data_IF_393560688781
#
_entry.id   IF_393560688781
#
_cell.length_a   1.000
_cell.length_b   1.000
_cell.length_c   1.000
_cell.angle_alpha   90.00
_cell.angle_beta   90.00
_cell.angle_gamma   90.00
#
_symmetry.space_group_name_H-M   'P 1'
#
loop_
_entity.id
_entity.type
_entity.pdbx_description
1 polymer ?
#
# COMPACT_ATOMS: atom_id res chain seq x y z
N UNK A 1 -15.27 -37.24 -13.51
CA UNK A 1 -14.56 -38.42 -13.49
C UNK A 1 -13.06 -38.36 -13.20
N UNK A 2 -12.42 -39.60 -12.31
CA UNK A 2 -11.11 -38.93 -11.81
C UNK A 2 -10.17 -39.28 -12.38
N UNK A 3 -9.18 -38.49 -12.42
CA UNK A 3 -7.66 -38.67 -13.14
C UNK A 3 -6.47 -37.93 -12.39
N UNK A 4 -6.14 -39.23 -11.62
CA UNK A 4 -4.78 -39.00 -11.07
C UNK A 4 -3.53 -39.18 -12.21
N UNK A 5 -2.63 -38.40 -11.72
CA UNK A 5 -1.26 -39.18 -12.87
C UNK A 5 -0.23 -38.58 -11.41
N UNK A 6 0.76 -39.72 -11.33
CA UNK A 6 1.62 -40.09 -10.75
C UNK A 6 3.02 -39.41 -11.14
N UNK A 7 3.74 -38.89 -9.98
CA UNK A 7 4.90 -38.96 -10.57
C UNK A 7 5.85 -40.03 -11.08
N UNK A 8 7.19 -39.73 -11.75
CA UNK A 8 7.92 -40.77 -12.20
C UNK A 8 9.68 -39.99 -11.58
N UNK A 9 10.43 -40.86 -11.46
CA UNK A 9 11.85 -40.86 -10.88
C UNK A 9 13.04 -40.80 -12.22
N UNK A 10 13.68 -39.52 -11.94
CA UNK A 10 15.39 -40.10 -12.08
C UNK A 10 15.98 -39.77 -10.73
N UNK A 11 16.50 -40.85 -10.11
CA UNK A 11 18.05 -41.59 -11.12
C UNK A 11 19.42 -41.10 -10.48
N UNK A 12 19.75 -40.65 -9.01
CA UNK A 12 21.36 -41.31 -8.58
C UNK A 12 22.09 -40.67 -9.62
N UNK A 13 23.08 -39.71 -9.46
CA UNK A 13 24.94 -40.05 -9.81
C UNK A 13 25.73 -40.16 -8.37
N UNK A 14 26.32 -41.16 -8.46
CA UNK A 14 27.34 -41.31 -7.18
C UNK A 14 28.78 -40.91 -7.58
N UNK A 15 29.10 -40.23 -6.24
CA UNK A 15 30.45 -39.47 -6.05
C UNK A 15 30.78 -39.55 -4.90
N UNK A 16 31.74 -40.77 -4.38
CA UNK A 16 32.44 -40.87 -3.22
C UNK A 16 33.99 -39.96 -3.56
N UNK A 17 33.83 -39.14 -2.58
CA UNK A 17 35.90 -39.13 -2.24
C UNK A 17 36.25 -38.91 -1.06
N UNK A 18 36.10 -39.71 0.00
CA UNK A 18 37.15 -39.73 1.12
C UNK A 18 38.20 -39.04 1.01
N UNK A 19 38.88 -37.93 2.05
CA UNK A 19 40.29 -37.44 2.19
C UNK A 19 40.32 -37.24 3.70
N UNK A 20 40.59 -38.15 4.40
CA UNK A 20 41.07 -37.89 6.10
C UNK A 20 42.62 -37.43 5.50
N UNK A 21 43.01 -36.42 6.65
CA UNK A 21 44.62 -36.24 6.29
C UNK A 21 44.31 -36.30 8.06
N UNK A 22 45.56 -37.09 8.68
CA UNK A 22 46.01 -36.52 10.43
C UNK A 22 47.31 -35.52 10.54
N UNK A 23 46.65 -34.90 11.42
CA UNK A 23 47.47 -33.62 12.18
C UNK A 23 47.99 -33.32 13.30
N UNK A 24 47.51 -34.24 14.44
CA UNK A 24 48.21 -34.10 15.82
C UNK A 24 50.11 -33.91 15.43
N UNK A 25 50.45 -32.69 15.75
CA UNK A 25 51.73 -31.95 16.07
C UNK A 25 51.97 -31.48 17.62
N UNK A 26 52.43 -32.45 18.88
CA UNK A 26 52.56 -31.51 20.02
C UNK A 26 54.22 -31.29 20.00
N UNK A 27 54.24 -30.11 20.48
CA UNK A 27 55.45 -29.79 20.52
C UNK A 27 55.28 -28.81 22.28
N UNK A 28 55.59 -29.50 23.07
CA UNK A 28 56.04 -28.86 24.53
C UNK A 28 57.26 -28.63 24.18
N UNK A 29 57.35 -27.43 25.08
CA UNK A 29 58.77 -27.10 25.68
C UNK A 29 58.93 -26.28 27.05
N UNK A 30 59.86 -26.05 27.43
CA UNK A 30 60.01 -25.76 29.13
C UNK A 30 60.64 -24.60 29.34
N UNK A 31 60.53 -23.60 30.01
CA UNK A 31 61.29 -22.64 30.25
C UNK A 31 60.79 -21.85 31.53
N UNK A 32 61.77 -22.11 32.44
CA UNK A 32 61.71 -21.70 34.11
C UNK A 32 61.96 -20.22 34.17
N UNK A 33 61.34 -19.46 35.06
CA UNK A 33 61.16 -18.30 36.08
C UNK A 33 62.25 -17.39 36.04
N UNK A 34 61.64 -16.26 35.72
CA UNK A 34 61.67 -15.31 37.08
C UNK A 34 60.64 -14.85 37.64
N UNK A 35 61.01 -14.35 38.81
CA UNK A 35 59.71 -14.18 39.85
C UNK A 35 59.29 -12.00 39.83
N UNK A 36 57.83 -11.62 40.80
CA UNK A 36 57.64 -10.78 41.45
C UNK A 36 56.81 -10.48 39.61
N UNK A 37 55.69 -9.64 40.14
CA UNK A 37 55.36 -8.56 41.29
C UNK A 37 53.82 -8.34 41.54
N UNK A 38 53.80 -8.31 42.88
CA UNK A 38 52.39 -8.44 43.44
C UNK A 38 51.28 -7.94 42.62
N UNK A 39 50.72 -7.76 41.67
CA UNK A 39 49.50 -7.39 41.48
C UNK A 39 48.21 -8.23 41.21
N UNK A 40 47.40 -8.01 42.57
CA UNK A 40 46.06 -8.87 42.56
C UNK A 40 45.07 -8.08 42.26
N UNK A 41 45.07 -7.50 40.69
CA UNK A 41 44.28 -7.17 39.56
C UNK A 41 43.26 -8.19 39.67
N UNK A 42 42.05 -8.11 40.58
CA UNK A 42 40.62 -9.21 40.04
C UNK A 42 40.53 -8.55 38.84
N UNK A 43 40.21 -9.73 37.87
CA UNK A 43 39.88 -9.61 36.52
C UNK A 43 38.68 -9.71 36.94
N UNK A 44 37.61 -8.79 36.87
CA UNK A 44 36.49 -8.96 37.52
C UNK A 44 35.89 -9.25 36.01
N UNK A 45 35.50 -10.60 35.39
CA UNK A 45 35.12 -10.68 34.25
C UNK A 45 33.99 -10.66 34.35
N UNK A 46 33.62 -9.37 33.41
CA UNK A 46 32.04 -8.60 33.44
C UNK A 46 31.17 -10.13 32.50
N UNK A 47 30.53 -10.44 33.24
CA UNK A 47 29.38 -11.41 32.40
C UNK A 47 28.95 -10.25 31.75
N UNK A 48 29.34 -10.32 30.16
CA UNK A 48 28.28 -9.86 29.43
C UNK A 48 27.23 -9.95 29.42
N UNK A 49 26.51 -10.04 30.03
CA UNK A 49 24.59 -10.84 29.54
C UNK A 49 24.33 -9.97 28.35
N UNK A 50 23.88 -10.91 27.28
CA UNK A 50 23.81 -10.88 26.20
C UNK A 50 22.44 -10.32 26.20
N UNK A 51 22.43 -9.48 25.61
CA UNK A 51 20.90 -8.88 25.85
C UNK A 51 19.78 -9.32 25.50
N UNK A 52 18.67 -9.80 26.00
CA UNK A 52 17.81 -10.53 25.74
C UNK A 52 16.88 -10.23 24.17
N UNK A 53 17.07 -11.25 23.79
CA UNK A 53 16.08 -11.27 22.22
C UNK A 53 15.40 -11.90 21.84
N UNK A 54 14.11 -11.64 20.86
CA UNK A 54 13.41 -12.52 20.15
C UNK A 54 13.83 -12.44 18.59
N UNK A 55 14.11 -13.62 18.17
CA UNK A 55 14.31 -14.13 16.39
C UNK A 55 13.19 -14.44 16.34
N UNK A 56 12.50 -13.63 14.80
CA UNK A 56 11.33 -14.03 14.22
C UNK A 56 11.49 -14.60 12.88
N UNK A 57 11.21 -15.93 12.47
CA UNK A 57 11.09 -16.21 11.14
C UNK A 57 9.82 -16.00 10.03
N UNK A 58 9.81 -16.21 9.19
CA UNK A 58 9.14 -16.09 7.88
C UNK A 58 7.64 -15.92 8.33
N UNK A 59 7.31 -17.29 9.10
CA UNK A 59 5.72 -17.14 10.06
C UNK A 59 5.90 -16.21 10.81
N UNK A 60 6.49 -16.24 11.61
CA UNK A 60 6.32 -15.20 12.89
C UNK A 60 5.76 -13.62 12.28
N UNK A 61 6.82 -13.15 11.59
CA UNK A 61 6.36 -12.22 10.60
C UNK A 61 5.20 -12.08 9.77
N UNK A 62 4.57 -12.86 8.99
CA UNK A 62 3.98 -12.90 8.70
C UNK A 62 2.23 -13.34 9.53
N UNK A 63 2.22 -13.76 10.87
CA UNK A 63 1.24 -13.71 11.37
C UNK A 63 1.09 -12.41 12.20
N UNK A 64 2.03 -11.50 11.90
CA UNK A 64 2.30 -10.59 13.34
C UNK A 64 1.58 -8.49 12.25
N UNK A 65 1.10 -8.41 13.47
CA UNK A 65 0.61 -6.90 12.46
C UNK A 65 1.77 -5.69 12.66
N UNK A 66 1.54 -4.58 11.77
CA UNK A 66 2.68 -3.70 12.05
C UNK A 66 2.23 -2.20 12.59
N UNK A 67 3.20 -1.68 12.82
CA UNK A 67 2.96 -0.24 14.16
C UNK A 67 1.96 0.60 13.03
N UNK A 68 1.39 1.58 14.85
CA UNK A 68 0.64 2.53 13.98
C UNK A 68 1.51 3.98 13.17
N UNK A 69 0.70 4.25 12.07
CA UNK A 69 1.60 5.49 11.14
C UNK A 69 1.07 6.64 12.18
N UNK A 70 2.38 7.10 12.96
CA UNK A 70 2.18 8.76 13.72
C UNK A 70 1.35 9.50 13.07
N UNK A 71 0.32 10.26 13.24
CA UNK A 71 -0.35 10.90 12.37
C UNK A 71 -1.08 12.02 13.44
N UNK A 72 -1.56 13.39 12.57
CA UNK A 72 -1.75 14.41 13.62
C UNK A 72 -3.00 14.86 12.78
N UNK A 73 -3.82 14.77 13.75
CA UNK A 73 -5.55 15.38 13.38
C UNK A 73 -5.78 16.72 13.10
N UNK A 74 -4.77 17.83 13.49
CA UNK A 74 -4.72 18.99 13.24
C UNK A 74 -4.15 19.73 12.26
N UNK A 75 -2.51 18.77 11.45
CA UNK A 75 -1.30 18.64 10.97
C UNK A 75 -1.86 18.04 9.67
N UNK A 76 -2.64 17.60 8.95
CA UNK A 76 -2.61 17.28 7.92
C UNK A 76 -3.20 17.35 6.51
N UNK A 77 -2.95 16.63 5.11
CA UNK A 77 -3.98 17.52 3.89
C UNK A 77 -5.36 17.25 4.25
N UNK A 78 -5.76 18.19 3.97
CA UNK A 78 -7.47 18.27 4.50
C UNK A 78 -8.31 17.61 2.43
N UNK A 79 -7.14 17.73 1.89
CA UNK A 79 -7.35 17.31 0.43
C UNK A 79 -7.62 16.28 -0.01
N UNK A 80 -9.17 15.42 0.25
CA UNK A 80 -9.47 14.36 -0.47
C UNK A 80 -8.58 13.86 -1.82
N UNK A 81 -7.66 12.59 -1.83
CA UNK A 81 -7.26 12.39 -3.12
C UNK A 81 -7.81 11.50 -3.82
N UNK A 82 -9.09 11.27 -3.47
CA UNK A 82 -10.07 9.96 -4.28
C UNK A 82 -10.70 10.72 -5.49
N UNK A 83 -10.00 10.26 -6.55
CA UNK A 83 -10.16 10.44 -7.30
C UNK A 83 -11.91 10.59 -8.21
N UNK A 84 -12.21 11.43 -8.91
CA UNK A 84 -14.30 11.59 -9.69
C UNK A 84 -14.10 10.42 -10.38
N UNK A 85 -13.99 9.13 -9.97
CA UNK A 85 -13.92 7.94 -10.83
C UNK A 85 -14.93 6.90 -10.03
N UNK A 86 -15.87 6.54 -10.22
CA UNK A 86 -16.71 5.30 -9.60
C UNK A 86 -16.82 3.97 -10.45
N UNK A 87 -16.55 2.92 -9.62
CA UNK A 87 -17.09 1.52 -10.16
C UNK A 87 -18.16 1.29 -10.30
N UNK A 88 -18.62 0.85 -12.01
CA UNK A 88 -19.45 1.04 -12.17
C UNK A 88 -20.44 -0.35 -12.68
N UNK A 89 -20.16 -1.10 -12.03
CA UNK A 89 -20.70 -2.70 -12.73
C UNK A 89 -21.01 -3.41 -11.00
N UNK A 90 -21.58 -4.43 -11.00
CA UNK A 90 -22.52 -4.87 -9.95
C UNK A 90 -20.82 -4.95 -8.90
N UNK A 91 -21.16 -4.73 -7.32
CA UNK A 91 -19.59 -5.02 -6.54
C UNK A 91 -20.33 -6.33 -5.80
N UNK A 92 -19.53 -7.38 -5.78
CA UNK A 92 -19.45 -8.88 -5.05
C UNK A 92 -18.81 -8.53 -3.81
N UNK A 93 -18.84 -9.15 -2.45
CA UNK A 93 -18.34 -9.24 -1.33
C UNK A 93 -17.62 -11.11 -1.98
N UNK A 94 -16.48 -10.63 -1.69
CA UNK A 94 -15.33 -11.72 -1.59
C UNK A 94 -14.99 -12.78 -0.32
N UNK A 95 -16.75 -13.28 0.33
CA UNK A 95 -16.85 -13.91 1.65
C UNK A 95 -15.88 -14.73 1.85
N UNK A 96 -15.58 -16.01 1.42
CA UNK A 96 -14.01 -16.97 1.62
C UNK A 96 -12.98 -16.38 1.91
N UNK A 97 -12.97 -15.06 1.85
CA UNK A 97 -11.45 -14.29 1.47
C UNK A 97 -10.20 -14.48 2.45
N UNK A 98 -10.86 -14.59 3.75
CA UNK A 98 -9.96 -14.97 4.97
C UNK A 98 -9.40 -16.27 4.88
N UNK A 99 -10.33 -17.67 4.39
CA UNK A 99 -10.20 -18.91 4.63
C UNK A 99 -9.51 -19.26 3.18
N UNK A 100 -9.52 -18.19 1.96
CA UNK A 100 -8.34 -18.20 1.05
C UNK A 100 -7.16 -18.24 1.34
N UNK A 101 -7.06 -17.20 2.19
CA UNK A 101 -5.74 -16.61 2.35
C UNK A 101 -5.07 -17.60 3.72
N UNK A 102 -5.57 -18.22 4.38
CA UNK A 102 -5.54 -18.86 5.27
C UNK A 102 -5.21 -20.21 4.89
N UNK A 103 -6.02 -21.36 3.83
CA UNK A 103 -5.81 -22.27 2.51
C UNK A 103 -4.21 -21.93 2.20
N UNK A 104 -3.96 -21.09 1.85
CA UNK A 104 -3.00 -20.60 1.00
C UNK A 104 -1.82 -20.30 2.09
N UNK A 105 -1.83 -19.83 3.31
CA UNK A 105 -0.75 -19.71 4.66
C UNK A 105 -0.74 -21.19 5.14
N UNK A 106 -1.41 -22.20 5.29
CA UNK A 106 -1.38 -23.52 5.83
C UNK A 106 -0.78 -24.52 4.67
N UNK A 107 -0.95 -24.37 3.42
CA UNK A 107 -0.22 -24.78 2.66
C UNK A 107 1.16 -24.80 2.65
N UNK A 108 2.02 -23.78 3.24
CA UNK A 108 3.05 -23.40 3.06
C UNK A 108 3.96 -24.26 4.32
N UNK A 109 5.34 -25.05 3.68
CA UNK A 109 6.21 -25.89 4.55
C UNK A 109 6.72 -25.02 5.56
N UNK A 110 6.27 -24.19 6.74
CA UNK A 110 6.84 -23.36 7.62
C UNK A 110 8.29 -23.96 8.07
N UNK A 111 8.01 -25.41 8.35
CA UNK A 111 9.63 -25.90 8.93
C UNK A 111 10.90 -26.00 8.16
N UNK A 112 10.12 -25.37 7.23
CA UNK A 112 10.98 -25.62 5.95
C UNK A 112 12.23 -24.28 6.40
N UNK A 113 11.48 -23.00 6.56
CA UNK A 113 11.82 -21.73 6.96
C UNK A 113 12.06 -20.96 8.04
N UNK A 114 12.67 -21.76 9.28
CA UNK A 114 13.25 -21.73 10.43
C UNK A 114 14.64 -20.70 10.65
N UNK A 115 14.45 -20.31 9.27
CA UNK A 115 15.78 -19.18 9.36
C UNK A 115 15.01 -17.83 9.83
N UNK A 116 15.75 -17.02 11.00
CA UNK A 116 16.01 -15.77 11.59
C UNK A 116 15.80 -14.45 9.92
N UNK A 117 14.35 -14.10 10.32
CA UNK A 117 14.63 -13.17 9.36
C UNK A 117 15.07 -11.54 10.26
N UNK A 118 14.02 -11.78 11.23
CA UNK A 118 14.61 -10.15 12.13
C UNK A 118 14.46 -10.48 13.31
N UNK A 119 15.14 -9.37 14.48
CA UNK A 119 15.08 -9.91 15.75
C UNK A 119 15.25 -8.67 16.64
N UNK A 120 14.23 -8.87 17.32
CA UNK A 120 14.00 -7.64 18.33
C UNK A 120 14.77 -7.85 19.74
N UNK A 121 15.04 -6.86 20.33
CA UNK A 121 15.16 -6.87 21.91
C UNK A 121 14.14 -6.76 22.76
N UNK A 122 14.26 -7.69 23.78
CA UNK A 122 13.02 -7.46 24.55
C UNK A 122 13.16 -5.96 25.36
N UNK A 123 12.19 -5.86 25.79
CA UNK A 123 11.72 -4.25 26.39
C UNK A 123 12.07 -3.90 27.79
N UNK A 124 13.29 -4.86 28.26
CA UNK A 124 14.09 -4.95 29.12
C UNK A 124 14.94 -3.30 29.42
N UNK A 125 14.72 -2.69 28.61
CA UNK A 125 15.45 -1.34 28.47
C UNK A 125 14.76 0.46 29.28
N UNK A 126 13.17 -0.11 28.63
CA UNK A 126 12.07 0.86 28.99
C UNK A 126 12.41 2.26 28.02
N UNK A 127 12.92 2.05 27.04
CA UNK A 127 13.21 3.31 26.10
C UNK A 127 12.58 3.24 24.67
N UNK A 128 11.64 4.05 25.08
CA UNK A 128 10.74 4.75 23.82
C UNK A 128 11.34 4.84 22.71
N UNK A 129 12.67 5.42 22.83
CA UNK A 129 13.47 5.95 21.83
C UNK A 129 14.24 4.71 20.80
N UNK A 130 13.90 3.60 20.12
CA UNK A 130 14.27 2.75 19.87
C UNK A 130 13.87 2.78 18.64
N UNK A 131 14.40 2.34 17.63
CA UNK A 131 14.38 2.55 16.11
C UNK A 131 13.18 1.49 15.19
N UNK A 132 12.92 0.65 16.41
CA UNK A 132 11.50 0.33 15.81
C UNK A 132 10.30 0.06 15.93
N UNK A 133 9.76 1.26 16.78
CA UNK A 133 8.76 2.06 17.35
C UNK A 133 8.67 3.06 16.16
N UNK A 134 7.37 3.42 15.76
CA UNK A 134 7.16 4.35 15.03
C UNK A 134 7.88 6.07 15.59
N UNK A 135 8.63 6.69 14.74
CA UNK A 135 8.69 8.00 15.23
C UNK A 135 8.24 8.97 14.12
N UNK A 136 8.50 8.76 13.18
CA UNK A 136 7.76 9.72 11.80
C UNK A 136 6.79 10.34 12.00
N UNK A 137 5.89 11.32 12.09
CA UNK A 137 4.78 11.69 11.74
C UNK A 137 4.27 11.90 10.70
N UNK A 138 3.49 11.21 9.84
CA UNK A 138 2.75 11.30 8.55
C UNK A 138 1.81 12.29 8.52
N UNK A 139 1.87 13.68 7.64
CA UNK A 139 0.80 13.97 7.66
C UNK A 139 0.26 14.34 5.71
N UNK A 140 0.52 13.62 4.91
CA UNK A 140 0.11 13.21 3.64
C UNK A 140 0.26 11.72 2.91
N UNK A 141 0.02 11.44 1.90
CA UNK A 141 -0.47 10.34 1.36
C UNK A 141 0.83 9.37 1.08
N UNK A 142 1.92 10.81 0.58
CA UNK A 142 3.05 10.10 -0.05
C UNK A 142 4.02 9.51 1.18
N UNK A 143 3.64 10.18 2.11
CA UNK A 143 4.41 9.53 3.98
C UNK A 143 3.42 8.83 4.51
N UNK A 144 2.41 8.33 4.35
CA UNK A 144 1.38 7.33 4.76
C UNK A 144 1.92 6.25 3.84
N UNK A 145 2.20 6.31 2.34
CA UNK A 145 2.37 4.94 1.44
C UNK A 145 3.52 4.43 1.60
N UNK A 146 4.81 5.46 2.01
CA UNK A 146 6.03 5.24 2.10
C UNK A 146 6.30 4.33 3.47
N UNK A 147 5.36 4.65 4.64
CA UNK A 147 5.03 3.71 6.03
C UNK A 147 4.62 2.47 5.62
N UNK A 148 3.98 2.34 4.73
CA UNK A 148 3.06 0.98 3.91
C UNK A 148 4.17 0.19 3.54
N UNK A 149 5.34 0.34 2.81
CA UNK A 149 6.10 0.24 2.05
C UNK A 149 7.12 -0.33 2.74
N UNK A 150 7.54 0.44 4.20
CA UNK A 150 8.57 -0.14 5.00
C UNK A 150 8.41 -0.95 5.52
N UNK A 151 6.65 -1.23 6.18
CA UNK A 151 6.46 -2.01 7.04
C UNK A 151 5.60 -3.29 6.41
N UNK A 152 4.71 -3.54 5.49
CA UNK A 152 4.55 -4.45 4.89
C UNK A 152 4.98 -4.74 3.31
N UNK A 153 5.03 -4.10 2.42
CA UNK A 153 5.63 -4.20 1.22
C UNK A 153 6.97 -4.74 1.20
N UNK A 154 7.67 -4.27 1.46
CA UNK A 154 9.28 -4.42 2.09
C UNK A 154 9.55 -5.70 2.32
N UNK A 155 8.79 -5.94 3.61
CA UNK A 155 8.47 -6.91 4.38
C UNK A 155 8.40 -7.99 3.63
N UNK A 156 6.97 -8.00 2.96
CA UNK A 156 6.78 -9.49 2.12
C UNK A 156 7.59 -9.31 1.00
N UNK A 157 8.57 -8.68 -0.02
CA UNK A 157 9.47 -8.88 -0.77
C UNK A 157 10.45 -9.46 -0.17
N UNK A 158 11.09 -9.39 1.22
CA UNK A 158 11.83 -10.33 1.85
C UNK A 158 10.90 -11.71 1.99
N UNK A 159 10.31 -12.01 2.73
CA UNK A 159 9.52 -12.68 2.79
C UNK A 159 9.50 -13.61 1.52
N UNK A 160 8.83 -13.07 0.52
CA UNK A 160 8.37 -14.07 -0.87
C UNK A 160 10.06 -14.58 -1.38
N UNK A 161 11.08 -14.10 -1.11
CA UNK A 161 12.47 -14.45 -1.33
C UNK A 161 13.27 -15.42 -0.40
N UNK A 162 12.53 -15.33 1.01
CA UNK A 162 13.03 -16.73 1.86
C UNK A 162 12.03 -18.00 1.35
N UNK A 163 11.08 -17.65 0.95
CA UNK A 163 10.12 -19.16 0.69
C UNK A 163 10.10 -19.42 -1.07
N UNK A 164 10.91 -18.66 -1.37
CA UNK A 164 10.74 -19.35 -2.80
C UNK A 164 9.88 -18.95 -3.73
N UNK A 165 8.69 -17.80 -3.87
CA UNK A 165 8.19 -17.61 -4.25
C UNK A 165 8.76 -16.24 -5.47
N UNK A 166 8.17 -16.51 -6.70
CA UNK A 166 9.19 -15.58 -7.63
C UNK A 166 8.53 -14.23 -8.05
N UNK A 167 8.02 -13.82 -6.85
CA UNK A 167 7.41 -11.87 -6.96
C UNK A 167 7.71 -11.53 -5.81
N UNK A 168 7.89 -9.61 -6.54
CA UNK A 168 8.04 -8.69 -4.98
C UNK A 168 7.33 -7.75 -5.41
N UNK A 169 7.48 -6.81 -4.75
CA UNK A 169 6.83 -5.29 -4.49
C UNK A 169 7.60 -4.10 -5.15
N UNK A 170 7.09 -3.22 -5.60
CA UNK A 170 7.64 -1.84 -6.03
C UNK A 170 6.71 -0.85 -6.56
N UNK A 171 7.32 0.67 -7.14
CA UNK A 171 6.59 1.61 -7.17
C UNK A 171 6.25 1.27 -9.35
N UNK A 172 4.84 1.63 -9.15
CA UNK A 172 4.51 1.08 -10.67
C UNK A 172 5.67 1.61 -11.99
N UNK A 173 6.87 2.95 -11.72
CA UNK A 173 7.18 3.07 -12.38
C UNK A 173 8.54 2.43 -12.47
N UNK A 174 8.73 1.78 -11.77
CA UNK A 174 9.69 0.33 -12.12
C UNK A 174 9.26 -0.84 -12.88
N UNK A 175 8.15 -0.55 -12.93
CA UNK A 175 7.33 -1.75 -14.28
C UNK A 175 7.72 -1.99 -15.72
N UNK A 176 8.14 -2.54 -16.40
CA UNK A 176 8.05 -2.77 -17.99
C UNK A 176 7.17 -2.22 -18.46
N UNK A 177 5.81 -2.13 -17.96
CA UNK A 177 4.63 -1.49 -18.80
C UNK A 177 4.75 -0.41 -18.86
N UNK A 178 5.26 0.25 -17.43
CA UNK A 178 5.17 1.83 -17.38
C UNK A 178 6.70 2.36 -18.54
N UNK A 179 7.66 1.72 -19.03
CA UNK A 179 8.72 1.65 -19.49
C UNK A 179 8.44 1.96 -20.69
N UNK A 180 7.45 0.58 -21.28
CA UNK A 180 6.64 0.51 -22.04
C UNK A 180 5.77 2.13 -23.06
N UNK A 181 4.89 2.28 -22.04
CA UNK A 181 3.96 3.49 -22.07
C UNK A 181 5.30 4.75 -22.67
N UNK A 182 6.14 5.00 -21.76
CA UNK A 182 6.66 5.52 -21.76
C UNK A 182 7.40 6.16 -23.25
N UNK A 183 7.83 4.78 -23.55
CA UNK A 183 8.38 4.77 -25.26
C UNK A 183 7.81 5.13 -26.29
N UNK A 184 6.61 4.55 -25.99
CA UNK A 184 5.12 4.49 -26.88
C UNK A 184 4.96 6.23 -27.19
N UNK A 185 5.42 6.96 -26.23
CA UNK A 185 4.83 8.32 -26.10
C UNK A 185 5.63 9.35 -27.00
N UNK A 186 7.15 8.89 -26.02
CA UNK A 186 7.99 9.86 -27.17
C UNK A 186 8.21 9.24 -28.76
N UNK A 187 8.04 8.23 -28.94
CA UNK A 187 8.07 7.52 -30.17
C UNK A 187 7.02 8.19 -31.29
N UNK A 188 5.72 8.67 -30.13
CA UNK A 188 4.77 9.73 -30.86
C UNK A 188 5.24 11.02 -31.32
N UNK A 189 5.70 11.66 -29.91
CA UNK A 189 6.10 12.69 -30.25
C UNK A 189 7.60 13.20 -30.67
N UNK A 190 8.27 12.00 -31.52
CA UNK A 190 9.12 12.73 -31.98
C UNK A 190 9.43 12.72 -33.61
N UNK A 191 7.61 11.69 -33.83
CA UNK A 191 7.07 11.80 -35.07
C UNK A 191 6.90 13.11 -35.33
N UNK A 192 6.44 14.15 -34.64
CA UNK A 192 5.49 15.30 -34.79
C UNK A 192 6.78 16.49 -35.03
N UNK A 193 7.86 16.36 -35.13
CA UNK A 193 9.22 16.93 -35.26
C UNK A 193 9.74 17.03 -36.74
N UNK A 194 9.17 16.34 -37.56
CA UNK A 194 9.97 16.57 -39.06
C UNK A 194 9.33 16.83 -40.04
N UNK A 195 8.94 17.85 -40.25
CA UNK A 195 7.80 17.90 -41.44
C UNK A 195 7.36 19.75 -41.57
N UNK A 196 8.58 20.40 -41.59
CA UNK A 196 8.55 21.56 -41.49
C UNK A 196 9.89 22.57 -42.26
N UNK A 197 10.29 22.15 -43.05
CA UNK A 197 11.25 23.16 -43.77
C UNK A 197 11.56 23.04 -45.69
N UNK A 198 10.66 24.23 -46.07
CA UNK A 198 11.00 24.19 -47.71
C UNK A 198 9.36 23.50 -48.19
N UNK A 199 8.96 24.70 -48.81
CA UNK A 199 9.03 26.13 -49.77
C UNK A 199 7.88 26.78 -49.67
N UNK A 200 8.24 28.04 -49.94
CA UNK A 200 7.50 28.99 -50.32
C UNK A 200 6.96 29.21 -51.53
N UNK A 201 5.53 29.31 -51.50
CA UNK A 201 4.93 29.32 -53.18
C UNK A 201 3.56 30.32 -53.10
N UNK A 202 4.17 31.46 -53.34
CA UNK A 202 2.18 32.49 -53.36
C UNK A 202 1.25 31.57 -54.52
N UNK A 203 0.65 31.18 -54.23
CA UNK A 203 -1.13 31.39 -55.40
C UNK A 203 -1.97 31.80 -54.06
N UNK A 204 -3.10 32.51 -55.16
CA UNK A 204 -4.31 32.56 -54.98
C UNK A 204 -4.85 31.73 -55.09
N UNK A 205 -6.32 31.25 -54.93
CA UNK A 205 -6.83 30.17 -55.11
C UNK A 205 -8.54 30.29 -54.36
N UNK A 206 -9.22 29.52 -55.26
CA UNK A 206 -10.58 29.99 -53.93
C UNK A 206 -10.59 28.75 -53.02
N UNK A 207 -11.72 28.48 -52.27
CA UNK A 207 -12.40 27.86 -51.46
C UNK A 207 -13.46 26.83 -51.46
N UNK A 208 -13.53 26.03 -50.92
CA UNK A 208 -14.54 24.78 -51.49
C UNK A 208 -14.40 23.41 -50.49
N UNK A 209 -15.98 22.91 -50.09
CA UNK A 209 -15.72 21.66 -49.23
C UNK A 209 -14.70 21.49 -48.15
N UNK A 210 -15.26 21.55 -46.43
CA UNK A 210 -15.03 21.59 -45.42
C UNK A 210 -15.59 20.53 -44.90
N UNK A 211 -16.03 18.96 -45.63
CA UNK A 211 -16.92 18.03 -45.16
C UNK A 211 -16.12 16.47 -44.75
N UNK A 212 -15.28 16.41 -44.55
CA UNK A 212 -14.93 14.61 -44.27
C UNK A 212 -13.57 14.69 -43.74
N UNK A 213 -13.95 14.74 -42.50
CA UNK A 213 -12.34 14.57 -41.21
C UNK A 213 -13.11 14.11 -39.47
N UNK A 214 -13.98 14.18 -39.33
CA UNK A 214 -14.86 13.85 -38.00
C UNK A 214 -14.95 12.73 -37.27
N UNK A 215 -15.14 11.58 -38.30
CA UNK A 215 -15.49 9.93 -37.79
C UNK A 215 -13.83 9.29 -37.61
N UNK A 216 -12.80 9.60 -37.54
CA UNK A 216 -11.38 8.78 -37.82
C UNK A 216 -10.92 9.26 -36.39
N UNK A 217 -11.40 10.09 -35.59
CA UNK A 217 -10.99 10.73 -33.90
C UNK A 217 -11.15 10.16 -32.78
N UNK A 218 -12.06 9.40 -32.85
CA UNK A 218 -12.62 8.87 -31.28
C UNK A 218 -11.47 7.54 -31.02
N UNK A 219 -11.47 6.75 -31.71
CA UNK A 219 -10.47 5.53 -31.81
C UNK A 219 -9.40 5.94 -31.10
N UNK A 220 -8.52 6.24 -31.76
CA UNK A 220 -6.94 7.32 -31.57
C UNK A 220 -7.15 8.31 -30.00
N UNK A 221 -8.14 8.70 -29.59
CA UNK A 221 -8.27 8.99 -28.65
C UNK A 221 -8.15 8.70 -27.11
N UNK A 222 -8.39 7.51 -27.47
CA UNK A 222 -8.83 6.62 -25.92
C UNK A 222 -7.96 5.73 -25.44
N UNK A 223 -7.13 5.22 -26.59
CA UNK A 223 -5.76 4.20 -26.49
C UNK A 223 -4.54 5.45 -25.49
N UNK A 224 -4.88 6.31 -25.95
CA UNK A 224 -3.73 7.58 -25.37
C UNK A 224 -4.34 8.14 -23.93
N UNK A 225 -5.55 7.93 -23.47
CA UNK A 225 -6.26 7.70 -22.24
C UNK A 225 -5.24 6.88 -21.15
N UNK A 226 -5.03 5.84 -21.31
CA UNK A 226 -4.61 4.56 -19.92
C UNK A 226 -3.16 5.08 -20.26
N UNK A 227 -2.57 5.13 -21.49
CA UNK A 227 -1.26 5.31 -21.06
C UNK A 227 -0.73 5.93 -19.73
N UNK A 228 -1.05 6.85 -19.67
CA UNK A 228 -0.90 8.00 -18.41
C UNK A 228 -1.53 7.24 -16.63
N UNK A 229 -1.84 6.02 -16.99
CA UNK A 229 -2.22 5.55 -15.90
C UNK A 229 -0.98 5.38 -15.01
N UNK A 230 -1.11 5.35 -13.52
CA UNK A 230 -0.15 5.13 -12.80
C UNK A 230 -0.97 4.58 -11.21
N UNK A 231 -0.96 3.76 -11.09
CA UNK A 231 -1.05 3.10 -9.86
C UNK A 231 0.32 3.26 -8.82
N UNK A 232 -0.05 3.58 -7.19
CA UNK A 232 1.31 3.59 -6.50
C UNK A 232 2.36 2.76 -6.75
N UNK A 233 1.68 1.36 -6.16
CA UNK A 233 2.61 -0.02 -6.05
C UNK A 233 2.22 -1.03 -7.47
N UNK A 234 2.95 -1.46 -7.32
CA UNK A 234 3.24 -3.01 -8.29
C UNK A 234 3.44 -4.31 -7.43
N UNK A 235 3.22 -5.36 -7.57
CA UNK A 235 3.76 -6.55 -7.41
C UNK A 235 4.32 -7.04 -9.08
N UNK A 236 5.31 -7.58 -8.93
CA UNK A 236 5.84 -8.10 -10.19
C UNK A 236 6.63 -9.24 -9.95
N UNK A 237 7.27 -9.21 -11.10
CA UNK A 237 7.97 -10.66 -11.45
C UNK A 237 9.35 -10.25 -11.48
N UNK A 238 10.52 -11.36 -11.72
CA UNK A 238 12.26 -10.94 -12.03
C UNK A 238 12.09 -10.19 -13.28
N UNK A 239 11.11 -10.19 -14.12
CA UNK A 239 11.66 -9.53 -15.38
C UNK A 239 10.49 -8.39 -15.43
N UNK A 240 9.88 -7.76 -14.30
CA UNK A 240 9.38 -6.60 -13.83
C UNK A 240 7.93 -6.49 -14.30
N UNK A 241 7.78 -7.57 -15.08
CA UNK A 241 6.09 -7.74 -15.63
C UNK A 241 5.55 -7.47 -14.55
N UNK A 242 4.24 -6.74 -14.29
CA UNK A 242 3.18 -6.10 -13.29
C UNK A 242 2.16 -7.94 -13.33
N UNK A 243 1.80 -8.30 -12.22
CA UNK A 243 1.17 -9.46 -11.40
C UNK A 243 0.04 -8.79 -11.29
N UNK A 244 -0.29 -7.93 -10.16
CA UNK A 244 -1.47 -6.91 -9.31
C UNK A 244 -0.61 -5.63 -8.93
N UNK A 245 -2.22 -4.97 -9.01
CA UNK A 245 -1.72 -3.14 -8.92
C UNK A 245 -2.37 -2.80 -7.38
N UNK A 246 -1.68 -2.26 -6.90
CA UNK A 246 -2.21 -1.90 -5.26
C UNK A 246 -1.84 -0.15 -5.53
N UNK A 247 -3.07 0.42 -4.52
CA UNK A 247 -3.66 2.13 -4.30
C UNK A 247 -3.27 2.14 -3.14
N UNK A 248 -2.81 3.61 -2.85
CA UNK A 248 -2.60 3.92 -1.50
C UNK A 248 -3.87 5.30 -1.08
N UNK A 249 -4.01 5.68 -0.04
CA UNK A 249 -4.70 6.61 0.22
C UNK A 249 -4.53 7.18 1.62
N UNK A 250 -4.88 8.55 1.82
CA UNK A 250 -4.92 9.29 2.98
C UNK A 250 -5.45 8.63 4.15
N UNK A 251 -5.32 8.28 5.53
CA UNK A 251 -6.49 7.95 6.69
C UNK A 251 -6.95 9.05 7.31
N UNK A 252 -7.13 10.27 6.37
CA UNK A 252 -7.47 11.49 7.25
C UNK A 252 -8.42 11.66 5.92
N UNK A 253 -8.66 10.84 4.76
CA UNK A 253 -10.05 11.10 3.99
C UNK A 253 -11.56 10.99 4.40
N UNK A 254 -12.48 11.65 3.81
CA UNK A 254 -14.06 11.64 4.46
C UNK A 254 -14.54 9.96 4.32
N UNK A 255 -13.68 8.98 3.82
CA UNK A 255 -13.84 7.41 3.81
C UNK A 255 -12.96 6.87 4.85
N UNK A 256 -14.22 5.88 5.36
CA UNK A 256 -13.88 4.98 6.22
C UNK A 256 -13.89 3.43 5.62
N UNK A 257 -12.83 3.32 5.51
CA UNK A 257 -13.25 1.94 4.81
C UNK A 257 -13.76 0.81 5.27
N UNK A 258 -13.58 0.37 6.88
CA UNK A 258 -14.20 -0.40 7.96
C UNK A 258 -15.97 0.19 7.47
N UNK A 259 -16.29 0.93 7.67
CA UNK A 259 -17.50 1.88 7.33
C UNK A 259 -18.31 1.67 5.87
N UNK A 260 -17.35 1.92 5.24
CA UNK A 260 -17.77 1.74 3.72
C UNK A 260 -18.04 0.14 3.05
N UNK A 261 -17.11 -0.63 3.32
CA UNK A 261 -17.68 -1.95 3.17
C UNK A 261 -18.31 -2.51 3.92
N UNK A 262 -18.83 -2.36 5.12
CA UNK A 262 -19.90 -2.74 6.35
C UNK A 262 -21.55 -2.24 5.89
N UNK A 263 -21.14 -1.07 5.20
CA UNK A 263 -22.53 -0.20 4.65
C UNK A 263 -23.01 -1.00 3.21
N UNK A 264 -21.38 -1.16 2.66
CA UNK A 264 -22.40 -2.29 1.26
C UNK A 264 -22.32 -3.68 1.43
N UNK A 265 -21.75 -4.74 2.52
CA UNK A 265 -22.35 -6.09 2.88
C UNK A 265 -23.26 -6.00 3.61
N UNK A 266 -24.12 -5.04 4.34
CA UNK A 266 -25.21 -5.02 4.85
C UNK A 266 -26.56 -4.56 3.79
N UNK A 267 -26.04 -4.23 2.71
CA UNK A 267 -27.24 -3.94 1.25
C UNK A 267 -27.87 -2.62 1.13
N UNK A 268 -26.97 -1.74 2.09
CA UNK A 268 -27.36 -0.09 2.39
C UNK A 268 -26.69 0.42 1.08
N UNK A 269 -25.79 2.16 1.37
CA UNK A 269 -25.39 2.40 0.12
C UNK A 269 -23.70 2.47 -0.14
N UNK A 270 -23.81 1.34 -1.15
CA UNK A 270 -22.06 1.11 -1.77
C UNK A 270 -21.67 2.41 -2.47
N UNK A 271 -22.51 3.49 -2.48
CA UNK A 271 -21.60 4.80 -3.62
C UNK A 271 -20.49 5.28 -2.86
N UNK A 272 -20.35 5.24 -1.32
CA UNK A 272 -18.79 5.41 -1.15
C UNK A 272 -17.87 4.49 -1.81
N UNK A 273 -17.90 3.10 -1.33
CA UNK A 273 -16.99 2.10 -1.59
C UNK A 273 -16.96 2.23 -2.96
N UNK A 274 -17.95 2.34 -3.67
CA UNK A 274 -17.80 2.58 -5.42
C UNK A 274 -16.56 3.59 -5.93
N UNK A 275 -16.54 4.97 -5.33
CA UNK A 275 -15.70 5.81 -5.65
C UNK A 275 -14.22 5.57 -4.81
N UNK A 276 -13.94 4.89 -4.01
CA UNK A 276 -12.95 4.42 -3.75
C UNK A 276 -12.40 3.02 -4.94
N UNK A 277 -12.76 2.13 -5.13
CA UNK A 277 -12.60 1.41 -5.73
C UNK A 277 -12.58 1.54 -7.55
N UNK A 278 -13.05 2.63 -7.44
CA UNK A 278 -13.43 3.14 -8.90
C UNK A 278 -12.08 2.84 -9.62
N UNK A 279 -10.70 3.78 -9.13
CA UNK A 279 -9.35 3.82 -9.09
C UNK A 279 -8.65 2.49 -9.49
N UNK A 280 -8.56 1.79 -8.30
CA UNK A 280 -7.83 0.31 -8.89
C UNK A 280 -8.42 -0.39 -9.67
N UNK A 281 -10.05 -0.24 -10.01
CA UNK A 281 -10.60 -1.04 -10.71
C UNK A 281 -10.25 -0.54 -12.06
N UNK A 282 -9.86 0.48 -12.34
CA UNK A 282 -9.23 1.40 -13.70
C UNK A 282 -8.41 0.31 -13.82
N UNK A 283 -7.16 0.56 -12.85
CA UNK A 283 -6.03 0.04 -13.24
C UNK A 283 -6.06 -1.54 -14.04
N UNK A 284 -6.43 -2.15 -12.96
CA UNK A 284 -7.28 -3.73 -12.97
C UNK A 284 -7.15 -4.39 -14.12
N UNK A 285 -8.39 -3.60 -14.85
CA UNK A 285 -8.94 -3.49 -16.32
C UNK A 285 -7.71 -3.12 -17.05
N UNK A 286 -7.25 -1.64 -17.44
CA UNK A 286 -6.34 -1.07 -18.20
C UNK A 286 -4.86 -2.15 -18.40
N UNK A 287 -4.62 -2.75 -17.16
CA UNK A 287 -3.35 -3.88 -17.12
C UNK A 287 -3.74 -5.22 -17.54
N UNK A 288 -4.92 -5.86 -17.87
CA UNK A 288 -5.48 -7.31 -17.80
C UNK A 288 -4.87 -7.91 -16.31
N UNK A 289 -5.13 -7.23 -15.18
CA UNK A 289 -4.30 -7.72 -13.66
C UNK A 289 -6.03 -8.13 -13.46
N UNK A 290 -6.12 -9.18 -12.88
CA UNK A 290 -6.60 -9.87 -11.89
C UNK A 290 -7.26 -9.92 -10.73
N UNK A 291 -5.89 -9.00 -9.99
CA UNK A 291 -5.37 -9.14 -8.55
C UNK A 291 -5.27 -7.58 -8.76
N UNK A 292 -5.79 -7.12 -7.27
CA UNK A 292 -5.32 -5.55 -6.54
C UNK A 292 -5.57 -5.60 -5.38
N UNK A 293 -5.39 -4.06 -4.44
CA UNK A 293 -5.20 -4.37 -3.17
C UNK A 293 -5.89 -2.40 -3.09
N UNK A 294 -6.70 -1.61 -2.24
CA UNK A 294 -6.19 -0.23 -1.83
C UNK A 294 -6.19 -0.53 -0.60
N UNK A 295 -5.43 0.77 0.28
CA UNK A 295 -5.10 0.92 1.48
C UNK A 295 -5.69 2.34 2.00
N UNK A 296 -5.48 2.53 3.40
CA UNK A 296 -5.50 3.49 3.48
C UNK A 296 -4.77 3.84 4.80
N UNK A 297 -3.33 2.78 5.26
CA UNK A 297 -2.85 2.62 5.83
C UNK A 297 -3.27 2.10 6.91
N UNK A 298 -4.27 2.69 8.02
CA UNK A 298 -4.97 2.02 9.06
C UNK A 298 -5.70 0.69 8.22
N UNK A 299 -6.70 0.59 7.36
CA UNK A 299 -7.31 -0.21 6.79
C UNK A 299 -6.54 -0.86 5.36
N UNK A 300 -6.62 -1.90 5.01
CA UNK A 300 -6.56 -2.89 3.34
C UNK A 300 -7.59 -3.34 3.26
N UNK A 301 -8.39 -2.90 2.02
CA UNK A 301 -8.81 -4.15 1.20
C UNK A 301 -8.63 -4.61 0.07
N UNK A 302 -8.55 -5.73 -0.60
CA UNK A 302 -8.16 -7.09 -1.35
C UNK A 302 -8.76 -6.95 -2.68
N UNK A 303 -8.73 -6.84 -3.72
CA UNK A 303 -9.48 -7.09 -4.77
C UNK A 303 -9.24 -7.86 -5.85
N UNK A 304 -10.51 -8.36 -6.62
CA UNK A 304 -10.73 -9.52 -8.07
C UNK A 304 -11.08 -9.62 -8.77
N UNK A 305 -11.26 -9.19 -9.89
CA UNK A 305 -12.60 -9.24 -11.07
C UNK A 305 -12.05 -10.44 -11.84
N UNK A 306 -13.42 -10.80 -12.00
CA UNK A 306 -13.59 -12.62 -12.51
C UNK A 306 -14.99 -12.15 -13.16
N UNK A 307 -15.30 -13.07 -13.95
CA UNK A 307 -16.32 -13.24 -15.12
C UNK A 307 -17.43 -14.41 -14.17
N UNK A 308 -18.54 -13.95 -13.45
CA UNK A 308 -19.00 -14.84 -12.79
C UNK A 308 -20.63 -14.64 -13.18
N UNK A 309 -21.39 -15.74 -13.78
CA UNK A 309 -22.44 -15.34 -14.13
C UNK A 309 -22.61 -14.99 -15.41
N UNK A 310 -21.71 -15.04 -16.63
CA UNK A 310 -22.14 -14.43 -17.53
C UNK A 310 -21.82 -13.32 -17.57
N UNK A 311 -20.69 -12.11 -16.31
CA UNK A 311 -20.32 -10.84 -16.58
C UNK A 311 -19.24 -10.68 -15.66
N UNK A 312 -17.92 -9.71 -15.82
CA UNK A 312 -16.99 -9.42 -15.00
C UNK A 312 -17.68 -8.67 -14.10
N UNK A 313 -17.17 -8.51 -12.94
CA UNK A 313 -17.25 -8.47 -11.73
C UNK A 313 -16.37 -8.19 -10.74
N UNK A 314 -16.11 -7.02 -10.38
CA UNK A 314 -15.05 -6.54 -9.14
C UNK A 314 -15.62 -6.97 -7.78
N UNK A 315 -15.18 -8.23 -7.14
CA UNK A 315 -14.56 -9.04 -6.03
C UNK A 315 -14.20 -7.72 -4.92
N UNK A 316 -14.75 -7.01 -3.38
CA UNK A 316 -13.61 -7.10 -2.61
C UNK A 316 -13.89 -8.01 -1.12
N UNK A 317 -12.77 -7.77 -0.39
CA UNK A 317 -12.85 -8.56 0.76
C UNK A 317 -13.39 -7.76 2.01
N UNK A 318 -13.66 -8.29 2.89
CA UNK A 318 -13.42 -7.65 4.24
C UNK A 318 -12.36 -6.56 4.18
N UNK A 319 -12.64 -5.55 5.43
CA UNK A 319 -11.44 -4.91 6.03
C UNK A 319 -10.13 -5.63 6.58
N UNK A 320 -8.79 -5.33 6.41
CA UNK A 320 -8.03 -6.01 7.72
C UNK A 320 -7.63 -4.61 7.75
N UNK A 321 -7.56 -4.42 9.42
CA UNK A 321 -6.80 -3.45 10.25
C UNK A 321 -5.36 -3.71 10.08
N UNK A 322 -4.75 -2.65 10.49
CA UNK A 322 -2.93 -3.06 10.37
C UNK A 322 -2.49 -3.39 11.59
N UNK A 323 -3.12 -3.43 12.76
CA UNK A 323 -3.05 -4.15 13.88
C UNK A 323 -3.33 -5.79 14.17
N UNK A 324 -4.06 -6.06 12.97
CA UNK A 324 -4.95 -7.18 13.06
C UNK A 324 -3.80 -8.23 12.96
N UNK A 325 -3.58 -9.19 14.26
CA UNK A 325 -2.90 -10.33 13.96
C UNK A 325 -3.55 -11.70 13.55
N UNK A 326 -2.62 -12.45 13.28
CA UNK A 326 -3.35 -13.67 12.73
C UNK A 326 -3.97 -14.74 13.66
N UNK A 327 -5.41 -15.23 13.28
CA UNK A 327 -5.97 -16.20 14.60
C UNK A 327 -7.08 -17.62 13.72
N UNK A 328 -6.66 -18.28 13.93
CA UNK A 328 -7.23 -19.62 13.56
C UNK A 328 -8.83 -20.06 14.11
N UNK A 329 -9.11 -19.52 15.19
CA UNK A 329 -10.68 -19.53 15.73
C UNK A 329 -11.15 -18.82 16.59
N UNK A 330 -11.98 -17.06 16.24
CA UNK A 330 -12.12 -17.20 14.87
C UNK A 330 -11.44 -16.63 13.58
N UNK A 331 -11.41 -17.36 12.51
CA UNK A 331 -9.95 -17.27 11.18
C UNK A 331 -9.91 -15.50 11.34
N UNK A 332 -8.94 -15.01 11.59
CA UNK A 332 -8.40 -14.04 10.96
C UNK A 332 -7.31 -13.90 10.54
N UNK A 333 -6.93 -12.90 9.42
CA UNK A 333 -5.55 -12.99 8.68
C UNK A 333 -5.11 -11.52 8.83
N UNK A 334 -3.65 -11.25 8.94
CA UNK A 334 -2.86 -10.26 8.67
C UNK A 334 -2.84 -9.28 7.31
N UNK A 335 -2.53 -8.43 7.53
CA UNK A 335 -2.36 -7.76 6.33
C UNK A 335 -1.05 -8.39 5.33
N UNK A 336 -0.20 -8.57 6.32
CA UNK A 336 1.06 -9.50 5.80
C UNK A 336 0.57 -10.77 5.37
N UNK A 337 0.28 -11.70 5.70
CA UNK A 337 -0.79 -12.92 5.28
C UNK A 337 -1.68 -12.69 3.93
N UNK A 338 -2.17 -11.55 3.86
CA UNK A 338 -3.09 -11.38 2.97
C UNK A 338 -2.37 -10.87 1.33
N UNK A 339 -1.20 -10.56 1.88
CA UNK A 339 -0.17 -10.00 1.14
C UNK A 339 0.63 -10.93 0.93
N UNK A 340 0.88 -12.07 1.37
CA UNK A 340 1.32 -13.32 1.32
C UNK A 340 0.34 -14.25 0.28
N UNK A 341 -0.89 -14.42 0.57
CA UNK A 341 -1.72 -14.78 -0.67
C UNK A 341 -1.76 -14.30 -1.61
N UNK A 342 -1.53 -13.25 -1.67
CA UNK A 342 -1.52 -12.22 -3.23
C UNK A 342 -0.37 -12.46 -3.82
N UNK A 343 0.67 -12.67 -3.16
CA UNK A 343 1.65 -12.75 -3.92
C UNK A 343 2.10 -14.56 -4.36
N UNK A 344 1.34 -15.70 -3.58
CA UNK A 344 1.23 -16.96 -4.10
C UNK A 344 0.08 -16.79 -5.36
N UNK A 345 -0.75 -16.43 -5.17
CA UNK A 345 -1.77 -16.06 -6.46
C UNK A 345 -1.20 -15.54 -7.73
N UNK A 346 -0.10 -14.80 -7.71
CA UNK A 346 0.25 -13.91 -8.35
C UNK A 346 1.85 -14.26 -9.10
N UNK A 347 2.24 -15.60 -8.35
CA UNK A 347 3.35 -16.46 -9.07
C UNK A 347 2.71 -17.38 -9.87
N UNK A 348 1.57 -17.87 -9.71
CA UNK A 348 0.90 -18.73 -10.98
C UNK A 348 1.19 -18.47 -12.27
N UNK A 349 0.91 -19.09 -13.29
CA UNK A 349 0.89 -19.33 -14.59
C UNK A 349 0.31 -18.24 -14.83
N UNK A 350 -0.11 -17.47 -16.27
CA UNK A 350 -0.31 -16.26 -16.83
C UNK A 350 -2.00 -15.96 -16.48
N UNK A 351 -2.20 -17.26 -16.79
CA UNK A 351 -4.15 -17.21 -16.54
C UNK A 351 -4.18 -17.46 -15.03
N UNK A 352 -3.33 -17.45 -13.96
CA UNK A 352 -3.65 -17.54 -12.70
C UNK A 352 -4.11 -15.42 -12.14
N UNK A 353 -3.34 -14.99 -12.90
CA UNK A 353 -3.28 -13.25 -12.27
C UNK A 353 -3.90 -12.56 -13.62
N UNK A 354 -3.72 -12.99 -14.78
CA UNK A 354 -4.48 -11.88 -15.69
C UNK A 354 -5.93 -11.99 -15.89
N UNK A 355 -6.52 -10.95 -15.83
CA UNK A 355 -7.91 -10.99 -16.53
C UNK A 355 -7.96 -10.40 -18.12
N UNK A 356 -8.77 -10.62 -19.08
CA UNK A 356 -9.15 -10.20 -19.79
C UNK A 356 -10.55 -9.70 -20.03
N UNK A 357 -10.67 -8.66 -19.14
CA UNK A 357 -11.67 -7.83 -18.52
C UNK A 357 -12.21 -7.52 -20.10
N UNK A 358 -13.21 -7.78 -20.85
CA UNK A 358 -13.56 -7.53 -22.48
C UNK A 358 -15.34 -6.30 -22.07
N UNK A 359 -15.47 -6.03 -20.52
CA UNK A 359 -16.18 -4.68 -20.50
C UNK A 359 -15.65 -3.57 -20.81
N UNK A 360 -16.67 -2.41 -21.81
CA UNK A 360 -16.24 -1.61 -21.84
C UNK A 360 -15.52 -0.40 -20.69
N UNK A 361 -14.65 0.56 -21.10
CA UNK A 361 -14.21 0.99 -19.95
C UNK A 361 -15.18 2.15 -19.10
N UNK A 362 -16.39 2.45 -19.83
CA UNK A 362 -17.25 3.15 -19.01
C UNK A 362 -18.00 3.08 -18.97
N UNK A 363 -18.17 1.09 -18.86
CA UNK A 363 -19.24 0.45 -18.10
C UNK A 363 -18.68 -0.05 -16.92
N UNK A 364 -17.75 -0.20 -16.81
CA UNK A 364 -16.79 -0.91 -15.93
C UNK A 364 -16.34 0.46 -14.76
N UNK A 365 -16.03 2.01 -15.23
CA UNK A 365 -15.63 2.55 -14.50
C UNK A 365 -16.63 4.15 -15.27
N UNK A 366 -16.88 4.87 -14.60
CA UNK A 366 -17.75 6.55 -14.56
C UNK A 366 -16.93 7.58 -13.92
N UNK A 367 -16.68 8.67 -15.06
CA UNK A 367 -16.40 9.48 -14.20
C UNK A 367 -17.68 10.52 -13.71
N UNK A 368 -17.65 10.87 -12.93
CA UNK A 368 -18.29 11.65 -11.72
C UNK A 368 -17.91 13.53 -11.97
N UNK A 369 -18.61 13.64 -13.15
CA UNK A 369 -18.72 15.33 -13.96
C UNK A 369 -18.52 16.17 -13.15
N UNK A 370 -18.07 17.37 -12.91
CA UNK A 370 -18.10 18.39 -11.99
C UNK A 370 -19.28 18.68 -12.08
N UNK A 371 -20.06 18.51 -10.68
CA UNK A 371 -21.76 19.30 -10.48
C UNK A 371 -21.50 20.54 -10.97
N UNK A 372 -22.14 21.05 -11.39
CA UNK A 372 -22.37 22.39 -12.26
C UNK A 372 -23.00 23.36 -11.04
N UNK A 373 -21.83 24.54 -10.84
CA UNK A 373 -21.88 25.62 -9.88
C UNK A 373 -22.59 26.11 -10.05
N UNK A 374 -24.18 25.88 -9.38
CA UNK A 374 -24.97 26.30 -9.12
C UNK A 374 -24.81 28.38 -9.02
N UNK A 375 -24.71 29.01 -10.30
CA UNK A 375 -24.91 30.52 -9.54
C UNK A 375 -26.05 30.83 -8.78
N UNK A 376 -25.00 31.43 -7.44
CA UNK A 376 -26.26 31.86 -6.82
C UNK A 376 -26.34 33.44 -7.00
N UNK A 377 -27.41 33.58 -7.74
CA UNK A 377 -28.18 34.86 -8.34
C UNK A 377 -28.25 35.76 -7.19
N UNK A 378 -27.41 36.40 -7.22
CA UNK A 378 -27.22 37.36 -5.71
C UNK A 378 -27.98 38.77 -6.44
N UNK A 379 -29.30 38.54 -7.02
CA UNK A 379 -30.42 39.91 -7.16
C UNK A 379 -30.17 40.76 -6.07
N UNK A 380 -28.98 41.33 -6.42
CA UNK A 380 -29.07 42.60 -5.32
C UNK A 380 -30.38 44.10 -5.77
N UNK A 381 -31.26 44.05 -4.40
CA UNK A 381 -32.05 44.59 -4.91
C UNK A 381 -31.45 46.30 -3.76
N UNK A 382 -31.24 47.15 -4.95
CA UNK A 382 -30.76 48.31 -4.37
C UNK A 382 -31.65 48.95 -3.27
N UNK A 383 -31.48 49.26 -1.38
CA UNK A 383 -32.00 50.71 -1.13
C UNK A 383 -30.69 51.79 -1.02
N UNK A 384 -31.04 52.74 -1.38
CA UNK A 384 -30.00 53.77 -0.99
C UNK A 384 -30.00 54.61 0.27
N UNK A 385 -28.79 55.61 -0.13
CA UNK A 385 -28.12 56.13 1.01
C UNK A 385 -28.91 56.52 2.79
N UNK A 386 -28.39 56.42 3.85
CA UNK A 386 -27.90 57.14 4.61
C UNK A 386 -26.96 57.68 5.65
N UNK A 387 -26.05 59.01 5.06
CA UNK A 387 -24.95 58.77 5.96
C UNK A 387 -24.57 59.83 7.41
N UNK A 388 -24.15 59.31 8.02
CA UNK A 388 -23.47 59.86 9.27
C UNK A 388 -22.48 59.14 9.80
N UNK A 389 -21.35 59.25 9.81
CA UNK A 389 -20.44 59.87 10.99
C UNK A 389 -20.65 59.66 12.66
N UNK A 390 -19.53 59.00 13.15
CA UNK A 390 -19.93 59.05 14.75
C UNK A 390 -18.54 58.19 15.29
N UNK A 391 -17.52 58.67 15.54
CA UNK A 391 -16.30 58.48 16.34
C UNK A 391 -16.38 56.86 17.68
N UNK A 392 -14.94 56.35 17.51
CA UNK A 392 -14.64 56.11 18.47
C UNK A 392 -14.89 55.36 19.81
N UNK A 393 -14.45 54.13 19.85
CA UNK A 393 -14.07 53.76 21.48
C UNK A 393 -14.76 52.86 22.62
N UNK A 394 -14.85 51.88 23.40
CA UNK A 394 -14.93 51.42 24.25
C UNK A 394 -16.78 51.66 25.21
N UNK A 395 -17.03 50.67 26.00
CA UNK A 395 -16.06 49.44 27.12
C UNK A 395 -17.20 49.24 28.14
N UNK A 396 -17.47 47.84 28.73
CA UNK A 396 -17.71 47.58 29.97
C UNK A 396 -18.95 48.12 30.49
N UNK A 397 -20.30 47.10 30.45
CA UNK A 397 -20.95 47.04 31.79
C UNK A 397 -21.82 45.68 31.31
N UNK A 398 -21.82 44.62 32.76
CA UNK A 398 -22.02 44.69 33.86
C UNK A 398 -23.63 45.18 34.23
N UNK A 399 -24.28 44.97 35.08
CA UNK A 399 -24.12 43.93 36.54
C UNK A 399 -24.93 42.57 35.40
N UNK A 400 -26.10 41.61 36.47
CA UNK A 400 -25.73 41.17 37.97
C UNK A 400 -26.61 39.20 38.11
N UNK A 401 -25.90 39.21 39.39
CA UNK A 401 -26.70 38.12 39.99
C UNK A 401 -27.28 36.41 39.63
N UNK A 402 -27.19 35.85 40.43
CA UNK A 402 -27.57 34.53 40.26
C UNK A 402 -26.53 33.31 41.50
N UNK A 403 -25.94 34.33 42.43
CA UNK A 403 -25.72 33.36 43.68
C UNK A 403 -25.52 31.69 43.92
N UNK A 404 -23.95 31.61 44.83
CA UNK A 404 -23.57 30.60 45.64
C UNK A 404 -24.21 29.06 46.01
N UNK A 405 -23.71 28.24 46.57
CA UNK A 405 -21.96 28.62 47.04
C UNK A 405 -21.07 26.94 47.71
N UNK A 406 -20.60 26.73 48.23
CA UNK A 406 -19.13 26.37 47.47
C UNK A 406 -18.59 24.32 48.28
N UNK A 407 -17.49 24.47 47.41
CA UNK A 407 -16.52 23.16 47.57
C UNK A 407 -15.35 23.48 47.42
N UNK A 408 -14.36 23.01 48.49
CA UNK A 408 -13.36 23.03 48.75
C UNK A 408 -11.99 22.76 47.95
N UNK A 409 -10.88 23.22 48.51
CA UNK A 409 -9.62 23.56 46.96
C UNK A 409 -8.83 22.60 47.71
N UNK A 410 -8.17 22.24 46.71
CA UNK A 410 -6.57 21.62 46.91
C UNK A 410 -5.41 22.42 45.87
N UNK A 411 -4.44 22.77 47.18
CA UNK A 411 -2.83 23.30 46.66
C UNK A 411 -2.04 22.58 45.55
N UNK A 412 -1.90 23.40 44.08
CA UNK A 412 -1.14 22.67 43.38
C UNK A 412 0.71 23.11 43.54
N UNK A 413 1.18 21.83 44.04
CA UNK A 413 2.34 21.96 44.35
C UNK A 413 3.69 22.76 43.05
N UNK A 414 4.52 23.73 43.32
CA UNK A 414 5.37 23.74 41.83
C UNK A 414 6.63 23.35 42.61
N UNK A 415 6.91 22.32 41.62
CA UNK A 415 8.46 21.58 41.91
C UNK A 415 9.24 22.12 40.92
N UNK A 416 10.98 22.49 41.03
CA UNK A 416 12.41 22.84 40.36
C UNK A 416 12.29 21.95 40.00
N UNK A 417 13.31 21.54 38.56
CA UNK A 417 13.83 21.06 38.53
C UNK A 417 15.51 21.52 38.46
N UNK A 418 16.13 20.80 38.93
CA UNK A 418 17.73 21.01 39.06
C UNK A 418 18.43 19.67 37.53
#
# INVERSE_FOLDING_TARGET
>A
MVTTRSMEKAKSNSGQKTKSNSGQKTKSNSGQKTKSNSGRKTKRRQQTQTPNVAFFKARDIVMSSFPECLTNEQHHVRSSAIHRLKYARELVHWVDFQEDVRRTFDSISWDDYQRPLDVKFHETTGNENVLREEHFMSGNELSTNSRYVQHVLHVMSAIAKEIGIGVFFGDWDATDARQASKKAKEEAEGKGKKGGKKGGGKGKGEAQSAESSKAQKSESTEVNKDMDLQPDFALMDSEFVPRAVGEGKTPFSQHQFSRDVSDAIDGRDDSLLRNILGQPARYMRAFDLKYGFIMNYKDTIFLRQEFVAGSWKLMYSDVIPHDQVSTIEPVKVSVREAMLFLQAVAAGDKTDWTSYNTTPPEEWVKDLKPGKKRKRDSKVVGGDRGEAEGEERNSHNDEDAGNDEPGPSRKKKRVSFE
#
